data_IF_865118987679
#
_entry.id   IF_865118987679
#
_cell.length_a   1.000
_cell.length_b   1.000
_cell.length_c   1.000
_cell.angle_alpha   90.00
_cell.angle_beta   90.00
_cell.angle_gamma   90.00
#
_symmetry.space_group_name_H-M   'P 1'
#
loop_
_entity.id
_entity.type
_entity.pdbx_description
1 polymer ?
#
# COMPACT_ATOMS: atom_id res chain seq x y z
N UNK A 1 -6.96 -37.15 74.01
CA UNK A 1 -6.49 -36.86 72.62
C UNK A 1 -6.62 -36.45 71.38
N UNK A 2 -7.81 -35.41 71.49
CA UNK A 2 -8.29 -35.31 69.84
C UNK A 2 -9.11 -33.82 69.71
N UNK A 3 -8.52 -32.69 70.35
CA UNK A 3 -9.51 -31.43 69.65
C UNK A 3 -8.51 -30.40 69.86
N UNK A 4 -6.96 -30.59 69.20
CA UNK A 4 -6.12 -29.59 68.30
C UNK A 4 -6.55 -29.52 66.69
N UNK A 5 -6.51 -30.48 66.60
CA UNK A 5 -6.45 -30.64 64.49
C UNK A 5 -7.57 -29.91 63.94
N UNK A 6 -8.68 -30.20 64.75
CA UNK A 6 -9.82 -29.54 63.94
C UNK A 6 -9.65 -27.19 64.39
N UNK A 7 -8.78 -26.85 64.52
CA UNK A 7 -8.68 -25.51 64.90
C UNK A 7 -7.66 -24.87 64.04
N UNK A 8 -6.50 -26.11 63.57
CA UNK A 8 -5.43 -25.62 62.93
C UNK A 8 -5.21 -25.31 61.34
N UNK A 9 -6.44 -26.31 61.04
CA UNK A 9 -6.56 -26.40 59.30
C UNK A 9 -6.79 -24.86 58.95
N UNK A 10 -8.09 -24.32 59.65
CA UNK A 10 -8.78 -23.13 58.92
C UNK A 10 -7.87 -21.79 58.67
N UNK A 11 -7.43 -22.07 60.08
CA UNK A 11 -6.41 -20.83 60.11
C UNK A 11 -5.22 -20.72 59.13
N UNK A 12 -4.63 -21.99 58.61
CA UNK A 12 -3.56 -22.24 57.79
C UNK A 12 -4.36 -21.70 56.24
N UNK A 13 -5.40 -22.14 55.68
CA UNK A 13 -6.15 -21.54 54.90
C UNK A 13 -5.81 -20.18 54.73
N UNK A 14 -6.68 -19.44 56.14
CA UNK A 14 -6.99 -17.95 55.52
C UNK A 14 -5.36 -17.67 55.01
N UNK A 15 -4.27 -17.76 56.17
CA UNK A 15 -3.51 -17.62 56.21
C UNK A 15 -2.64 -17.56 54.93
N UNK A 16 -2.14 -18.66 53.82
CA UNK A 16 -2.56 -18.81 52.74
C UNK A 16 -3.13 -18.01 51.55
N UNK A 17 -4.25 -18.14 51.71
CA UNK A 17 -5.52 -17.45 51.27
C UNK A 17 -5.04 -15.71 51.36
N UNK A 18 -4.51 -14.89 52.41
CA UNK A 18 -3.89 -13.64 53.08
C UNK A 18 -2.79 -13.52 52.16
N UNK A 19 -1.82 -14.24 52.28
CA UNK A 19 -0.54 -14.37 51.61
C UNK A 19 -0.52 -14.44 49.76
N UNK A 20 -1.46 -15.05 49.33
CA UNK A 20 -1.87 -15.25 48.11
C UNK A 20 -2.60 -14.03 47.43
N UNK A 21 -3.25 -13.04 48.15
CA UNK A 21 -3.87 -11.75 47.91
C UNK A 21 -3.29 -11.11 47.97
N UNK A 22 -2.53 -10.89 48.95
CA UNK A 22 -0.83 -9.86 49.14
C UNK A 22 0.17 -9.93 48.06
N UNK A 23 0.33 -11.05 47.52
CA UNK A 23 1.11 -11.45 46.49
C UNK A 23 0.75 -10.88 45.18
N UNK A 24 -0.51 -11.16 45.19
CA UNK A 24 -1.52 -10.73 43.78
C UNK A 24 -1.62 -8.70 43.79
N UNK A 25 -2.20 -8.70 44.97
CA UNK A 25 -1.93 -6.91 45.09
C UNK A 25 -0.91 -6.10 44.61
N UNK A 26 0.36 -6.61 44.90
CA UNK A 26 1.46 -5.99 45.04
C UNK A 26 2.04 -6.67 43.71
N UNK A 27 2.00 -7.61 43.20
CA UNK A 27 2.04 -7.88 41.42
C UNK A 27 1.44 -7.14 40.65
N UNK A 28 0.25 -6.34 41.01
CA UNK A 28 -1.12 -6.00 40.24
C UNK A 28 -0.44 -4.31 40.49
N UNK A 29 -0.22 -3.93 41.82
CA UNK A 29 0.71 -2.88 41.47
C UNK A 29 1.77 -2.09 40.93
N UNK A 30 2.83 -3.41 40.61
CA UNK A 30 4.08 -3.33 40.28
C UNK A 30 3.62 -3.60 38.80
N UNK A 31 3.26 -4.09 38.39
CA UNK A 31 2.38 -3.83 36.87
C UNK A 31 1.73 -2.56 36.49
N UNK A 32 0.79 -1.72 37.26
CA UNK A 32 0.40 -0.53 36.85
C UNK A 32 1.56 0.39 36.98
N UNK A 33 2.25 0.53 38.07
CA UNK A 33 3.47 1.65 38.19
C UNK A 33 4.22 0.98 36.88
N UNK A 34 4.69 0.05 36.28
CA UNK A 34 5.65 -0.28 35.68
C UNK A 34 4.68 0.11 34.06
N UNK A 35 3.70 0.16 33.81
CA UNK A 35 2.67 0.55 32.51
C UNK A 35 2.85 2.03 32.63
N UNK A 36 2.44 2.87 34.09
CA UNK A 36 2.53 4.03 33.74
C UNK A 36 3.86 4.93 34.26
N UNK A 37 4.73 4.25 34.06
CA UNK A 37 6.14 4.89 34.12
C UNK A 37 6.50 4.40 32.58
N UNK A 38 6.48 3.18 31.78
CA UNK A 38 6.56 3.64 30.54
C UNK A 38 5.69 4.21 29.62
N UNK A 39 4.38 4.31 30.04
CA UNK A 39 3.48 5.48 28.88
C UNK A 39 4.58 7.04 29.20
N UNK A 40 4.41 7.23 30.65
CA UNK A 40 5.49 8.79 30.68
C UNK A 40 6.58 8.68 30.01
N UNK A 41 7.44 7.42 29.69
CA UNK A 41 8.39 7.19 29.24
C UNK A 41 7.79 7.48 27.12
N UNK A 42 7.45 6.69 26.95
CA UNK A 42 6.56 7.03 25.65
C UNK A 42 6.21 8.27 25.28
N UNK A 43 5.38 9.28 25.75
CA UNK A 43 4.92 10.30 25.57
C UNK A 43 5.77 11.44 25.91
N UNK A 44 6.93 11.32 26.91
CA UNK A 44 8.25 12.20 26.73
C UNK A 44 9.22 11.87 25.38
N UNK A 45 9.51 11.29 25.15
CA UNK A 45 10.25 10.42 23.78
C UNK A 45 9.67 10.98 22.76
N UNK A 46 8.11 10.94 22.43
CA UNK A 46 6.92 11.51 21.97
C UNK A 46 7.51 13.00 21.69
N UNK A 47 7.07 13.82 22.08
CA UNK A 47 7.45 15.16 22.51
C UNK A 47 8.52 15.99 22.01
N UNK A 48 9.67 15.23 22.85
CA UNK A 48 11.12 15.64 22.60
C UNK A 48 11.72 15.14 20.67
N UNK A 49 10.38 14.12 19.95
CA UNK A 49 10.25 14.01 18.70
C UNK A 49 9.45 14.89 17.84
N UNK A 50 8.69 15.23 18.51
CA UNK A 50 7.81 16.25 17.51
C UNK A 50 8.92 17.93 17.83
N UNK A 51 9.07 17.86 18.98
CA UNK A 51 10.00 19.32 19.46
C UNK A 51 10.76 19.67 18.32
N UNK A 52 11.51 18.46 18.10
CA UNK A 52 13.01 18.37 16.95
C UNK A 52 12.40 18.28 15.44
N UNK A 53 11.32 17.72 14.80
CA UNK A 53 10.37 17.84 13.93
C UNK A 53 10.23 19.71 13.91
N UNK A 54 9.67 20.44 13.98
CA UNK A 54 9.55 21.51 14.86
C UNK A 54 10.50 22.28 14.53
N UNK A 55 11.78 21.79 15.27
CA UNK A 55 12.97 22.78 14.75
C UNK A 55 13.68 22.70 13.48
N UNK A 56 13.40 21.40 13.16
CA UNK A 56 14.38 21.34 12.02
C UNK A 56 13.18 21.92 10.70
N UNK A 57 11.60 21.96 11.07
CA UNK A 57 10.99 22.57 9.89
C UNK A 57 11.04 23.68 10.09
N UNK A 58 11.48 24.68 10.82
CA UNK A 58 11.74 26.45 11.46
C UNK A 58 12.98 26.40 10.81
N UNK A 59 13.64 25.42 10.93
CA UNK A 59 15.41 25.63 10.32
C UNK A 59 14.79 25.67 8.43
N UNK A 60 14.02 24.53 7.91
CA UNK A 60 13.59 24.71 6.27
C UNK A 60 13.25 25.55 6.33
N UNK A 61 11.96 26.65 7.26
CA UNK A 61 11.35 27.73 6.90
C UNK A 61 12.04 28.88 6.70
N UNK A 62 13.42 28.73 7.35
CA UNK A 62 14.46 30.04 7.41
C UNK A 62 15.57 29.75 6.43
N UNK A 63 15.61 28.88 5.70
CA UNK A 63 16.43 28.78 4.59
C UNK A 63 15.51 28.87 3.72
N UNK A 64 14.38 28.61 3.37
CA UNK A 64 13.79 29.08 1.84
C UNK A 64 13.41 30.61 2.26
N UNK A 65 13.15 31.04 3.09
CA UNK A 65 13.32 32.85 3.50
C UNK A 65 14.10 33.20 2.66
N UNK A 66 15.41 32.46 3.18
CA UNK A 66 16.93 32.93 2.56
C UNK A 66 17.26 33.97 3.69
N UNK A 67 16.90 33.43 5.03
CA UNK A 67 17.57 33.91 6.37
C UNK A 67 18.78 33.07 7.10
N UNK A 68 18.93 31.88 6.39
CA UNK A 68 19.68 30.99 6.55
C UNK A 68 20.10 30.32 5.55
N UNK A 69 21.41 29.67 4.98
CA UNK A 69 22.38 28.81 4.23
C UNK A 69 22.39 27.65 4.31
N UNK A 70 22.37 27.22 5.37
CA UNK A 70 22.47 26.16 6.59
C UNK A 70 21.88 25.50 7.55
N UNK A 71 21.27 24.37 7.21
CA UNK A 71 20.56 23.55 8.36
C UNK A 71 21.51 23.03 9.55
N UNK A 72 20.95 22.69 10.80
CA UNK A 72 21.61 21.97 11.96
C UNK A 72 21.66 21.00 11.67
N UNK A 73 23.10 20.65 11.74
CA UNK A 73 23.54 19.22 11.87
C UNK A 73 23.38 18.29 12.87
N UNK A 74 22.79 17.43 12.40
CA UNK A 74 22.25 15.56 13.02
C UNK A 74 23.21 15.51 13.90
N UNK A 75 22.96 15.01 15.28
CA UNK A 75 23.54 15.16 16.20
C UNK A 75 24.35 13.35 16.07
N UNK A 76 23.01 12.71 15.56
CA UNK A 76 22.99 11.62 16.20
C UNK A 76 21.88 10.69 14.85
N UNK A 77 21.15 9.33 14.82
CA UNK A 77 21.11 9.36 13.74
C UNK A 77 18.89 9.44 14.27
N UNK A 78 18.73 9.45 15.52
CA UNK A 78 17.46 10.28 15.85
C UNK A 78 17.22 11.44 15.64
N UNK A 79 18.10 12.17 15.57
CA UNK A 79 17.87 13.70 14.66
C UNK A 79 18.02 13.17 13.27
N UNK A 80 18.72 12.89 12.72
CA UNK A 80 18.95 12.56 11.31
C UNK A 80 17.39 12.19 11.18
N UNK A 81 16.25 11.33 11.90
CA UNK A 81 14.69 10.86 11.67
C UNK A 81 14.04 12.31 11.69
N UNK A 82 14.58 12.51 12.81
CA UNK A 82 13.50 13.96 12.96
C UNK A 82 13.88 15.26 11.86
N UNK A 83 14.79 15.16 11.17
CA UNK A 83 15.20 15.90 9.88
C UNK A 83 14.70 15.75 8.87
N UNK A 84 14.48 14.32 8.52
CA UNK A 84 13.65 13.71 7.23
C UNK A 84 12.03 14.05 8.12
N UNK A 85 12.13 13.60 8.83
CA UNK A 85 10.12 14.07 9.30
C UNK A 85 9.80 15.66 9.15
N UNK A 86 10.42 16.50 9.49
CA UNK A 86 10.28 17.68 8.98
C UNK A 86 10.19 17.60 7.70
N UNK A 87 11.50 17.19 6.60
CA UNK A 87 11.52 17.54 5.12
C UNK A 87 10.09 16.96 4.99
N UNK A 88 9.70 15.99 4.90
CA UNK A 88 8.28 15.28 5.11
C UNK A 88 6.81 16.02 5.14
N UNK A 89 7.35 16.74 6.19
CA UNK A 89 6.02 17.72 6.55
C UNK A 89 5.87 19.09 6.29
N UNK A 90 7.17 19.12 5.61
CA UNK A 90 7.50 20.64 4.97
C UNK A 90 6.88 21.17 3.39
N UNK A 91 5.63 21.32 3.35
CA UNK A 91 5.23 22.01 1.97
C UNK A 91 5.77 22.91 1.36
N UNK A 92 6.52 22.90 0.84
CA UNK A 92 7.17 23.76 -0.34
C UNK A 92 6.68 24.28 -1.82
N UNK A 93 7.11 25.71 -2.13
CA UNK A 93 6.65 26.31 -2.58
C UNK A 93 6.70 25.46 -4.07
N UNK A 94 8.09 25.78 -4.58
CA UNK A 94 8.33 24.73 -5.88
C UNK A 94 9.50 24.30 -5.49
N UNK A 95 10.06 23.92 -7.16
CA UNK A 95 11.51 22.95 -7.23
C UNK A 95 12.65 23.48 -6.75
N UNK A 96 13.10 24.81 -6.52
CA UNK A 96 13.72 25.35 -6.05
C UNK A 96 14.10 25.65 -4.63
N UNK A 97 12.89 25.48 -3.99
CA UNK A 97 13.17 24.76 -2.43
C UNK A 97 13.34 24.02 -2.30
N UNK A 98 12.96 22.88 -2.72
CA UNK A 98 13.01 21.80 -2.48
C UNK A 98 14.76 21.25 -3.08
N UNK A 99 15.37 21.49 -4.19
CA UNK A 99 16.77 21.84 -4.37
C UNK A 99 17.77 22.70 -3.52
N UNK A 100 17.18 23.58 -2.58
CA UNK A 100 18.01 24.03 -1.73
C UNK A 100 18.08 23.49 -0.35
N UNK A 101 16.69 23.01 -0.17
CA UNK A 101 16.63 22.07 1.14
C UNK A 101 17.68 20.98 0.85
N UNK A 102 17.91 20.29 -0.23
CA UNK A 102 18.92 18.97 -0.51
C UNK A 102 20.11 19.08 -0.60
N UNK A 103 20.44 20.49 -1.17
CA UNK A 103 21.97 21.16 -1.07
C UNK A 103 22.13 21.12 0.32
N UNK A 104 21.33 21.81 1.02
CA UNK A 104 21.80 22.31 2.93
C UNK A 104 21.69 20.89 3.26
N UNK A 105 21.16 19.63 3.05
CA UNK A 105 21.17 18.48 3.67
C UNK A 105 21.73 17.55 3.71
N UNK A 106 22.31 17.60 1.86
CA UNK A 106 23.86 17.21 1.32
C UNK A 106 25.01 17.44 2.56
N UNK A 107 25.34 18.35 2.56
CA UNK A 107 26.40 19.07 3.79
C UNK A 107 26.16 18.51 5.30
N UNK A 108 24.79 18.11 5.43
CA UNK A 108 24.85 18.03 7.12
C UNK A 108 25.84 16.18 7.03
N UNK A 109 25.50 15.98 8.14
CA UNK A 109 25.72 14.64 8.49
C UNK A 109 24.60 13.58 8.41
N UNK A 110 23.54 13.56 8.08
CA UNK A 110 22.24 12.84 7.79
C UNK A 110 22.99 11.97 7.27
N UNK A 111 22.87 11.80 5.67
CA UNK A 111 23.00 10.66 4.69
C UNK A 111 24.29 9.79 5.62
N UNK A 112 25.45 10.18 5.59
CA UNK A 112 26.19 9.30 6.55
C UNK A 112 25.58 8.35 8.14
N UNK A 113 24.82 8.70 8.67
CA UNK A 113 24.24 8.69 10.07
C UNK A 113 23.02 7.90 9.35
N UNK A 114 22.27 8.03 8.33
CA UNK A 114 21.41 7.10 7.37
C UNK A 114 21.92 5.77 7.25
N UNK A 115 22.63 5.95 6.28
CA UNK A 115 23.66 5.12 5.46
C UNK A 115 24.54 3.96 6.40
N UNK A 116 24.93 4.48 7.88
CA UNK A 116 25.21 3.76 9.03
C UNK A 116 24.29 2.86 9.55
N UNK A 117 22.98 3.36 9.64
CA UNK A 117 22.04 2.44 10.36
C UNK A 117 21.17 1.93 9.59
N UNK A 118 21.58 1.69 8.16
CA UNK A 118 21.47 0.11 7.17
C UNK A 118 22.68 -0.68 7.82
N UNK A 119 23.71 -0.30 8.16
CA UNK A 119 24.72 -1.72 8.73
C UNK A 119 24.18 -2.48 9.99
N UNK A 120 23.42 -1.59 10.42
CA UNK A 120 22.53 -2.46 11.75
C UNK A 120 21.92 -3.68 11.82
N UNK A 121 22.57 -4.50 12.54
CA UNK A 121 21.65 -6.22 12.74
C UNK A 121 20.27 -5.83 13.35
N UNK A 122 19.78 -4.64 14.25
CA UNK A 122 18.79 -4.41 14.42
C UNK A 122 17.44 -4.39 12.70
N UNK A 123 16.95 -4.79 12.85
CA UNK A 123 16.02 -4.96 11.22
C UNK A 123 14.78 -3.51 11.31
N UNK A 124 14.42 -3.15 12.73
CA UNK A 124 13.94 -1.91 13.16
C UNK A 124 14.54 -0.91 12.77
N UNK A 125 15.71 -0.66 13.01
CA UNK A 125 16.66 0.13 12.68
C UNK A 125 16.98 0.57 10.96
N UNK A 126 17.42 -0.38 10.55
CA UNK A 126 17.78 -0.81 9.02
C UNK A 126 15.90 0.13 8.45
N UNK A 127 14.76 -0.60 8.45
CA UNK A 127 13.99 -0.09 8.17
C UNK A 127 13.16 1.45 8.72
N UNK A 128 13.22 1.92 9.32
CA UNK A 128 13.49 3.68 9.87
C UNK A 128 14.07 4.26 8.90
N UNK A 129 15.97 3.54 8.67
CA UNK A 129 16.42 4.58 7.92
C UNK A 129 15.86 4.51 6.90
N UNK A 130 15.40 3.52 6.11
CA UNK A 130 14.85 3.63 4.60
C UNK A 130 13.80 4.66 4.65
N UNK A 131 12.45 4.25 5.41
CA UNK A 131 11.50 4.95 5.65
C UNK A 131 12.38 6.67 5.56
N UNK A 132 13.29 7.21 6.15
CA UNK A 132 13.73 8.49 6.03
C UNK A 132 14.58 8.68 4.67
N UNK A 133 15.48 7.62 3.92
CA UNK A 133 15.53 8.02 2.79
C UNK A 133 14.46 7.96 1.75
N UNK A 134 13.15 7.67 1.27
CA UNK A 134 12.33 7.69 1.17
C UNK A 134 11.50 9.14 1.20
N UNK A 135 11.43 9.43 2.43
CA UNK A 135 11.04 10.93 2.82
C UNK A 135 11.73 12.12 2.79
N UNK A 136 12.86 11.64 2.50
CA UNK A 136 14.36 12.76 1.74
C UNK A 136 14.03 12.87 0.34
N UNK A 137 13.39 11.90 -0.45
CA UNK A 137 13.14 11.76 -1.85
C UNK A 137 14.49 12.56 -2.47
N UNK A 138 15.72 11.96 -2.28
CA UNK A 138 17.42 12.53 -2.67
C UNK A 138 17.03 11.21 -3.14
N UNK A 139 17.17 11.64 -4.92
CA UNK A 139 17.54 10.80 -6.44
C UNK A 139 18.80 10.34 -6.15
N UNK A 140 19.63 11.08 -6.03
CA UNK A 140 21.72 10.52 -5.55
C UNK A 140 21.62 9.45 -5.09
N UNK A 141 20.94 9.06 -3.66
CA UNK A 141 20.72 8.02 -3.22
C UNK A 141 20.19 6.76 -3.71
N UNK A 142 19.69 6.71 -5.02
CA UNK A 142 18.75 5.52 -5.64
C UNK A 142 19.19 4.57 -6.08
N UNK A 143 20.39 4.75 -6.28
CA UNK A 143 21.43 3.74 -6.97
C UNK A 143 22.44 2.84 -5.52
N UNK A 144 22.90 3.54 -4.15
CA UNK A 144 22.99 2.83 -3.24
C UNK A 144 22.13 2.09 -2.47
N UNK A 145 20.61 2.67 -2.84
CA UNK A 145 19.84 1.93 -1.93
C UNK A 145 19.36 0.36 -2.90
N UNK A 146 19.38 0.27 -3.91
CA UNK A 146 18.92 -0.28 -5.33
C UNK A 146 20.39 -1.46 -4.84
N UNK A 147 21.36 -0.96 -4.69
CA UNK A 147 22.67 -2.35 -4.02
C UNK A 147 22.30 -2.61 -2.97
N UNK A 148 21.95 -2.12 -2.25
CA UNK A 148 21.31 -2.47 -0.96
C UNK A 148 20.66 -3.32 -0.72
N UNK A 149 19.66 -3.53 -1.68
CA UNK A 149 18.07 -4.00 -1.63
C UNK A 149 18.75 -5.64 -2.63
N UNK A 150 19.77 -5.57 -3.05
CA UNK A 150 20.23 -6.70 -3.84
C UNK A 150 20.91 -7.64 -3.32
N UNK A 151 20.71 -7.51 -1.87
CA UNK A 151 21.88 -7.83 -1.18
C UNK A 151 21.12 -8.34 0.33
N UNK A 152 20.38 -7.34 0.56
CA UNK A 152 19.50 -7.63 1.47
C UNK A 152 18.53 -9.24 1.43
N UNK A 153 18.40 -9.72 2.61
CA UNK A 153 17.79 -10.74 3.01
C UNK A 153 16.56 -11.00 3.79
N UNK A 154 16.59 -9.76 4.62
CA UNK A 154 15.13 -9.82 5.34
C UNK A 154 13.82 -8.95 4.42
N UNK A 155 13.22 -10.14 4.23
CA UNK A 155 11.72 -10.10 3.37
C UNK A 155 11.57 -8.29 4.00
N UNK A 156 11.13 -8.23 5.55
CA UNK A 156 10.43 -6.59 5.70
C UNK A 156 11.14 -5.51 5.20
N UNK A 157 13.08 -6.28 5.39
CA UNK A 157 13.67 -4.68 4.90
C UNK A 157 13.75 -4.59 3.68
N UNK A 158 13.61 -5.99 2.70
CA UNK A 158 13.90 -5.45 1.13
C UNK A 158 12.69 -4.69 0.84
N UNK A 159 11.38 -5.36 1.61
CA UNK A 159 10.37 -4.43 1.53
C UNK A 159 10.17 -2.87 1.27
N UNK A 160 10.36 -2.52 2.16
CA UNK A 160 11.08 -0.89 2.78
C UNK A 160 12.00 -0.41 1.91
N UNK A 161 12.56 -1.11 1.39
CA UNK A 161 13.83 -0.76 0.75
C UNK A 161 13.58 -0.35 -0.49
N UNK A 162 12.43 -1.49 -1.03
CA UNK A 162 11.34 -1.20 -2.81
C UNK A 162 10.82 0.20 -2.34
N UNK A 163 10.25 0.26 -1.63
CA UNK A 163 8.88 1.67 -0.93
C UNK A 163 10.36 3.02 -1.02
N UNK A 164 11.47 2.73 -0.40
CA UNK A 164 12.63 3.86 -0.42
C UNK A 164 12.49 4.31 -1.90
N UNK A 165 13.22 3.03 -2.85
CA UNK A 165 13.85 3.24 -3.85
C UNK A 165 12.49 4.08 -4.88
N UNK A 166 10.83 3.27 -4.94
CA UNK A 166 10.09 3.97 -5.19
C UNK A 166 9.70 5.47 -4.77
N UNK A 167 10.57 5.67 -4.07
CA UNK A 167 9.94 7.15 -4.12
C UNK A 167 10.88 8.37 -4.20
N UNK A 168 12.03 7.70 -4.70
CA UNK A 168 13.12 8.64 -5.23
C UNK A 168 14.25 8.13 -6.68
N UNK A 169 12.58 7.72 -7.31
CA UNK A 169 12.43 7.31 -8.90
C UNK A 169 12.35 9.25 -9.93
N UNK A 170 13.49 9.67 -10.14
CA UNK A 170 13.05 10.69 -11.03
C UNK A 170 13.36 10.67 -12.39
N UNK A 171 14.23 9.22 -12.79
CA UNK A 171 14.50 9.08 -14.42
C UNK A 171 13.98 7.82 -14.49
N UNK A 172 13.37 7.74 -15.85
CA UNK A 172 13.09 6.68 -16.42
C UNK A 172 13.83 5.14 -16.73
N UNK A 173 14.86 5.57 -16.50
CA UNK A 173 15.97 4.25 -16.33
C UNK A 173 15.97 4.03 -14.98
N UNK A 174 16.02 4.84 -13.75
CA UNK A 174 15.66 4.31 -12.69
C UNK A 174 14.45 3.32 -12.66
N UNK A 175 13.41 3.59 -12.89
CA UNK A 175 12.59 2.73 -13.19
C UNK A 175 12.47 2.46 -13.49
N UNK A 176 13.09 1.92 -14.80
CA UNK A 176 13.36 0.35 -15.45
C UNK A 176 14.22 -0.57 -14.29
N UNK A 177 14.82 0.20 -13.74
CA UNK A 177 16.20 -1.00 -12.87
C UNK A 177 15.62 -1.48 -11.61
N UNK A 178 14.54 0.01 -11.20
CA UNK A 178 13.68 -0.61 -10.05
C UNK A 178 12.35 -1.72 -10.53
N UNK A 179 12.08 -1.99 -11.66
CA UNK A 179 11.12 -2.44 -12.30
C UNK A 179 11.84 -4.13 -12.35
N UNK A 180 13.11 -4.02 -12.63
CA UNK A 180 14.48 -5.15 -12.66
C UNK A 180 14.16 -5.65 -11.31
N UNK A 181 14.28 -5.24 -10.26
CA UNK A 181 14.77 -5.09 -9.04
C UNK A 181 13.21 -5.79 -8.17
N UNK A 182 12.19 -5.20 -8.42
CA UNK A 182 11.07 -5.64 -8.16
C UNK A 182 10.98 -6.92 -8.56
N UNK A 183 10.84 -7.31 -9.99
CA UNK A 183 10.57 -8.49 -10.57
C UNK A 183 11.78 -10.03 -10.43
N UNK A 184 12.91 -9.40 -9.96
CA UNK A 184 14.15 -10.40 -9.45
C UNK A 184 14.17 -11.23 -8.66
N UNK A 185 12.70 -10.85 -7.31
CA UNK A 185 12.61 -11.67 -6.24
C UNK A 185 11.11 -12.07 -6.53
N UNK A 186 10.94 -13.85 -6.00
CA UNK A 186 9.26 -13.92 -6.06
C UNK A 186 8.86 -13.23 -4.68
N UNK A 187 7.62 -12.85 -4.03
CA UNK A 187 6.91 -12.93 -3.32
C UNK A 187 6.92 -11.82 -2.01
N UNK A 188 6.81 -10.88 -2.25
CA UNK A 188 5.97 -9.74 -1.64
C UNK A 188 4.54 -10.13 -2.30
N UNK A 189 3.90 -9.94 -1.48
CA UNK A 189 2.14 -9.91 -1.80
C UNK A 189 1.79 -9.34 -2.98
N UNK A 190 0.65 -9.73 -3.98
CA UNK A 190 1.02 -9.23 -5.05
C UNK A 190 -0.03 -7.23 -4.34
N UNK A 191 -0.61 -7.13 -3.70
CA UNK A 191 -0.69 -6.09 -2.99
C UNK A 191 0.20 -4.79 -2.56
N UNK A 192 0.91 -5.24 -2.13
CA UNK A 192 2.60 -4.58 -1.95
C UNK A 192 3.26 -4.16 -3.17
N UNK A 193 3.41 -5.36 -4.04
CA UNK A 193 3.85 -5.23 -5.34
C UNK A 193 3.16 -3.97 -6.07
N UNK A 194 1.77 -3.93 -5.80
CA UNK A 194 1.00 -2.41 -6.37
C UNK A 194 1.06 -1.48 -5.52
N UNK A 195 1.46 -1.46 -4.23
CA UNK A 195 1.10 -0.32 -3.71
C UNK A 195 2.96 0.28 -3.99
N UNK A 196 4.01 -0.55 -4.05
CA UNK A 196 5.19 0.29 -4.42
C UNK A 196 5.13 0.77 -5.86
N UNK A 197 4.93 -0.10 -7.18
CA UNK A 197 4.66 0.64 -8.07
C UNK A 197 3.91 1.64 -8.61
N UNK A 198 2.82 1.36 -7.60
CA UNK A 198 1.95 3.11 -7.64
C UNK A 198 2.47 4.67 -7.01
N UNK A 199 3.62 4.06 -6.17
CA UNK A 199 4.58 5.54 -5.56
C UNK A 199 5.57 5.55 -6.84
N UNK A 200 5.85 4.83 -7.04
CA UNK A 200 7.27 4.82 -8.36
C UNK A 200 6.45 5.45 -9.81
N UNK A 201 5.11 4.87 -9.84
CA UNK A 201 4.28 5.58 -10.90
C UNK A 201 4.54 7.11 -10.75
N UNK A 202 3.87 7.74 -9.64
CA UNK A 202 3.38 9.03 -8.82
C UNK A 202 5.26 9.77 -8.78
N UNK A 203 6.07 9.36 -8.83
CA UNK A 203 7.29 10.04 -8.62
C UNK A 203 8.26 9.92 -9.96
N UNK A 204 7.69 9.05 -11.03
CA UNK A 204 8.37 9.21 -12.30
C UNK A 204 7.38 10.65 -13.30
N UNK A 205 6.25 10.27 -12.92
CA UNK A 205 5.08 11.30 -13.79
C UNK A 205 5.43 12.59 -12.82
N UNK A 206 5.72 12.58 -12.06
CA UNK A 206 6.27 14.00 -11.03
C UNK A 206 7.71 14.71 -11.52
N UNK A 207 8.57 13.85 -12.51
CA UNK A 207 10.05 14.06 -13.20
C UNK A 207 10.11 14.33 -13.97
N UNK A 208 9.03 13.20 -15.18
CA UNK A 208 9.25 13.60 -16.36
C UNK A 208 7.91 13.74 -17.32
N UNK A 209 8.27 13.94 -18.42
CA UNK A 209 7.55 13.99 -19.88
C UNK A 209 6.32 13.07 -19.53
N UNK A 210 4.66 13.05 -19.79
CA UNK A 210 3.83 11.87 -19.87
C UNK A 210 4.48 10.71 -20.52
N UNK A 211 4.99 11.00 -22.16
CA UNK A 211 5.26 10.72 -23.46
C UNK A 211 6.27 9.40 -22.70
N UNK A 212 7.34 10.29 -22.10
CA UNK A 212 8.28 9.06 -21.52
C UNK A 212 8.04 8.59 -20.44
N UNK A 213 7.55 8.61 -19.59
CA UNK A 213 6.53 7.58 -18.97
C UNK A 213 6.13 6.73 -18.86
N UNK A 214 4.84 7.31 -19.90
CA UNK A 214 4.17 5.68 -20.80
C UNK A 214 5.36 5.39 -21.54
N UNK A 215 6.02 5.56 -22.27
CA UNK A 215 6.71 4.42 -23.07
C UNK A 215 7.95 3.61 -22.48
N UNK A 216 8.57 4.03 -21.51
CA UNK A 216 9.33 3.02 -20.14
C UNK A 216 7.91 1.67 -20.09
N UNK A 217 6.84 2.12 -19.65
CA UNK A 217 5.45 1.87 -19.05
C UNK A 217 5.37 0.65 -19.78
N UNK A 218 5.06 0.86 -21.13
CA UNK A 218 4.98 0.00 -22.56
C UNK A 218 6.32 -1.43 -22.61
N UNK A 219 7.29 -0.27 -22.79
CA UNK A 219 8.04 -1.31 -23.11
C UNK A 219 8.66 -2.51 -21.62
N UNK A 220 8.43 -2.39 -20.55
CA UNK A 220 8.32 -3.01 -19.38
C UNK A 220 7.05 -3.79 -19.41
N UNK A 221 6.05 -3.91 -20.33
CA UNK A 221 4.96 -4.63 -20.14
C UNK A 221 5.02 -5.54 -21.28
N UNK A 222 5.41 -5.39 -22.51
CA UNK A 222 5.76 -6.08 -23.79
C UNK A 222 7.17 -6.69 -23.29
N UNK A 223 8.11 -6.25 -22.85
CA UNK A 223 9.54 -6.90 -22.20
C UNK A 223 9.24 -8.36 -21.79
N UNK A 224 9.72 -9.49 -22.49
CA UNK A 224 9.49 -11.24 -21.80
C UNK A 224 10.65 -10.94 -20.39
N UNK A 225 10.84 -10.23 -19.74
CA UNK A 225 12.01 -9.97 -18.98
C UNK A 225 11.62 -10.09 -18.03
N UNK A 226 9.92 -9.41 -18.08
CA UNK A 226 9.11 -9.37 -16.79
C UNK A 226 8.24 -10.39 -16.59
N UNK A 227 7.79 -10.99 -15.56
CA UNK A 227 7.15 -12.05 -14.89
C UNK A 227 5.64 -11.45 -15.37
N UNK A 228 4.50 -12.33 -15.34
CA UNK A 228 3.25 -12.04 -15.65
C UNK A 228 2.82 -11.01 -14.23
N UNK A 229 3.16 -11.75 -13.74
CA UNK A 229 2.55 -11.46 -11.82
C UNK A 229 2.63 -9.59 -11.69
N UNK A 230 4.73 -8.87 -12.29
CA UNK A 230 4.65 -7.68 -12.39
C UNK A 230 4.19 -7.37 -13.32
N UNK A 231 3.85 -7.47 -14.25
CA UNK A 231 3.16 -6.91 -15.34
C UNK A 231 1.92 -6.55 -15.04
N UNK A 232 0.91 -7.37 -14.21
CA UNK A 232 -0.38 -7.49 -13.50
C UNK A 232 -0.21 -6.18 -12.65
N UNK A 233 0.70 -6.23 -11.88
CA UNK A 233 0.83 -5.10 -10.85
C UNK A 233 0.71 -4.19 -10.96
N UNK A 234 1.78 -3.74 -12.33
CA UNK A 234 2.06 -2.32 -13.28
C UNK A 234 0.69 -2.33 -13.80
N UNK A 235 -0.12 -3.03 -14.00
CA UNK A 235 -1.59 -2.53 -15.11
C UNK A 235 -2.23 -2.09 -13.51
N UNK A 236 -2.99 -2.97 -12.54
CA UNK A 236 -3.45 -2.63 -11.81
C UNK A 236 -2.89 -1.23 -10.95
N UNK A 237 -1.95 -0.85 -10.86
CA UNK A 237 -1.23 0.31 -10.52
C UNK A 237 -1.48 1.87 -11.56
N UNK A 238 -1.10 1.03 -12.33
CA UNK A 238 -1.27 2.58 -13.59
C UNK A 238 -3.08 2.35 -14.07
N UNK A 239 -3.81 1.65 -13.55
CA UNK A 239 -5.00 1.69 -12.86
C UNK A 239 -5.60 2.39 -12.02
N UNK A 240 -4.82 2.60 -11.20
CA UNK A 240 -5.49 3.03 -9.46
C UNK A 240 -4.95 4.33 -9.42
N UNK A 241 -3.53 4.68 -10.45
CA UNK A 241 -3.40 6.23 -10.58
C UNK A 241 -3.60 6.87 -11.34
N UNK A 242 -4.89 6.25 -12.07
CA UNK A 242 -5.36 7.05 -13.40
C UNK A 242 -4.57 7.13 -14.61
N UNK A 243 -3.93 6.55 -14.71
CA UNK A 243 -2.85 7.06 -15.77
C UNK A 243 -2.99 6.50 -17.04
N UNK A 244 -4.22 7.47 -17.85
CA UNK A 244 -5.04 6.77 -18.88
C UNK A 244 -4.32 6.66 -20.05
N UNK A 245 -2.85 7.55 -20.31
CA UNK A 245 -1.98 7.29 -21.34
C UNK A 245 -1.10 5.81 -21.94
N UNK A 246 -1.50 5.04 -20.94
CA UNK A 246 -1.10 3.86 -21.11
C UNK A 246 -2.54 2.42 -21.16
N UNK A 247 -3.42 2.99 -21.48
CA UNK A 247 -4.62 2.32 -22.10
C UNK A 247 -4.66 1.72 -22.95
N UNK A 248 -4.09 2.39 -23.73
CA UNK A 248 -3.47 1.55 -25.30
C UNK A 248 -2.96 0.29 -25.82
N UNK A 249 -1.37 0.09 -24.56
CA UNK A 249 -0.51 -0.33 -24.15
C UNK A 249 -1.42 -1.55 -23.48
N UNK A 250 -2.32 -1.42 -22.40
CA UNK A 250 -2.80 -2.65 -21.38
C UNK A 250 -3.86 -3.23 -22.07
N UNK A 251 -4.56 -2.36 -22.70
CA UNK A 251 -5.38 -3.21 -24.09
C UNK A 251 -4.63 -4.38 -25.28
N UNK A 252 -3.54 -3.49 -25.90
CA UNK A 252 -3.15 -4.34 -26.48
C UNK A 252 -2.10 -5.68 -26.43
N UNK A 253 -1.64 -5.40 -24.73
CA UNK A 253 -1.19 -6.31 -24.02
C UNK A 253 -2.00 -7.42 -23.62
N UNK A 254 -3.51 -6.96 -23.17
CA UNK A 254 -4.28 -7.86 -22.70
C UNK A 254 -4.55 -9.01 -23.93
N UNK A 255 -4.64 -8.26 -25.00
CA UNK A 255 -5.10 -8.69 -26.27
C UNK A 255 -4.44 -9.91 -26.89
N UNK A 256 -3.32 -10.33 -26.54
CA UNK A 256 -2.01 -10.83 -27.05
C UNK A 256 -1.67 -11.67 -25.74
N UNK A 257 -2.06 -11.51 -24.53
CA UNK A 257 -1.56 -12.12 -23.33
C UNK A 257 -2.15 -13.22 -23.21
N UNK A 258 -2.42 -14.71 -23.07
CA UNK A 258 -3.21 -15.79 -22.74
C UNK A 258 -3.28 -16.50 -21.10
N UNK A 259 -2.59 -15.26 -20.71
CA UNK A 259 -2.53 -15.00 -18.40
C UNK A 259 -3.48 -14.91 -18.27
N UNK A 260 -4.65 -14.88 -17.73
CA UNK A 260 -5.23 -15.00 -16.56
C UNK A 260 -5.28 -13.66 -15.82
N UNK A 261 -4.66 -13.81 -15.17
CA UNK A 261 -4.09 -12.55 -14.13
C UNK A 261 -4.20 -11.04 -14.91
N UNK A 262 -3.66 -11.02 -16.32
CA UNK A 262 -3.23 -10.01 -17.08
C UNK A 262 -4.52 -9.59 -17.42
N UNK A 263 -5.38 -10.35 -18.17
CA UNK A 263 -6.91 -9.90 -18.17
C UNK A 263 -7.90 -9.73 -17.38
N UNK A 264 -7.46 -9.81 -15.94
CA UNK A 264 -7.72 -9.58 -14.81
C UNK A 264 -7.78 -8.28 -14.49
N UNK A 265 -6.31 -8.06 -14.36
CA UNK A 265 -5.50 -6.80 -14.47
C UNK A 265 -6.36 -5.80 -15.22
N UNK A 266 -5.94 -6.15 -16.13
CA UNK A 266 -6.31 -4.90 -17.36
C UNK A 266 -8.00 -4.67 -17.21
N UNK A 267 -8.82 -5.34 -17.51
CA UNK A 267 -10.36 -5.01 -16.68
C UNK A 267 -10.51 -3.96 -15.54
N UNK A 268 -9.61 -4.80 -14.20
CA UNK A 268 -9.80 -3.81 -13.15
C UNK A 268 -9.27 -1.95 -13.51
N UNK A 269 -8.03 -2.05 -14.44
CA UNK A 269 -7.62 -0.91 -14.88
C UNK A 269 -8.84 -0.35 -15.44
N UNK A 270 -8.93 -0.77 -16.61
CA UNK A 270 -10.27 0.24 -17.48
C UNK A 270 -11.54 0.41 -16.85
N UNK A 271 -11.79 0.11 -15.62
CA UNK A 271 -13.13 0.09 -14.77
C UNK A 271 -12.51 2.01 -13.92
N UNK A 272 -10.95 1.47 -13.52
CA UNK A 272 -10.54 3.07 -12.92
C UNK A 272 -10.57 3.96 -13.78
N UNK A 273 -10.23 3.87 -14.79
CA UNK A 273 -9.91 4.71 -16.10
C UNK A 273 -11.49 5.63 -16.42
N UNK A 274 -12.87 4.69 -15.93
CA UNK A 274 -14.10 4.74 -16.36
C UNK A 274 -14.14 4.21 -18.20
N UNK A 275 -13.66 3.82 -18.28
CA UNK A 275 -13.53 3.12 -19.47
C UNK A 275 -14.63 1.88 -20.23
N UNK A 276 -14.95 1.60 -21.16
CA UNK A 276 -15.36 0.51 -21.43
C UNK A 276 -14.71 -0.43 -22.77
N UNK A 277 -14.52 -1.52 -22.65
CA UNK A 277 -13.53 -1.72 -24.12
C UNK A 277 -13.95 -3.36 -24.79
N UNK A 278 -13.67 -3.41 -25.55
CA UNK A 278 -14.00 -5.05 -26.20
C UNK A 278 -13.91 -6.29 -25.54
N UNK A 279 -12.88 -6.05 -24.75
CA UNK A 279 -12.08 -6.44 -23.80
C UNK A 279 -12.80 -7.28 -23.22
N UNK A 280 -13.93 -6.04 -22.08
CA UNK A 280 -14.71 -6.37 -21.40
C UNK A 280 -16.01 -7.23 -21.66
N UNK A 281 -16.56 -7.06 -22.98
CA UNK A 281 -17.39 -7.62 -23.67
C UNK A 281 -16.84 -9.40 -24.12
N UNK A 282 -15.91 -10.05 -24.31
CA UNK A 282 -15.59 -10.77 -24.62
C UNK A 282 -15.00 -11.69 -22.91
N UNK A 283 -14.83 -10.97 -22.31
CA UNK A 283 -14.24 -11.47 -21.00
C UNK A 283 -15.78 -12.05 -20.52
N UNK A 284 -17.22 -11.27 -20.85
CA UNK A 284 -18.64 -11.86 -20.18
C UNK A 284 -18.71 -13.17 -20.70
N UNK A 285 -18.38 -13.63 -21.83
CA UNK A 285 -18.29 -14.94 -22.27
C UNK A 285 -17.41 -16.03 -22.07
N UNK A 286 -16.72 -15.59 -20.89
CA UNK A 286 -15.66 -16.39 -20.37
C UNK A 286 -16.28 -17.57 -19.60
N UNK A 287 -15.42 -18.68 -19.81
CA UNK A 287 -16.06 -20.16 -19.14
C UNK A 287 -15.61 -20.05 -17.66
N UNK A 288 -14.77 -19.27 -17.20
CA UNK A 288 -13.98 -18.85 -15.92
C UNK A 288 -14.42 -18.14 -15.13
N UNK A 289 -15.45 -18.56 -14.28
CA UNK A 289 -16.23 -17.96 -12.94
C UNK A 289 -15.30 -16.56 -12.34
N UNK A 290 -14.23 -16.63 -12.38
CA UNK A 290 -13.66 -15.56 -11.81
C UNK A 290 -13.53 -14.62 -12.67
N UNK A 291 -13.07 -14.67 -13.78
CA UNK A 291 -12.65 -13.67 -14.94
C UNK A 291 -13.99 -13.31 -15.74
N UNK A 292 -15.31 -14.09 -15.26
CA UNK A 292 -16.59 -13.81 -15.65
C UNK A 292 -17.40 -12.05 -14.58
N UNK A 293 -17.12 -12.73 -13.27
CA UNK A 293 -17.55 -12.06 -11.80
C UNK A 293 -16.69 -10.53 -12.20
N UNK A 294 -15.26 -10.01 -12.39
CA UNK A 294 -14.74 -9.58 -12.87
C UNK A 294 -15.15 -8.41 -14.21
N UNK A 295 -15.34 -9.02 -15.04
CA UNK A 295 -16.03 -8.87 -16.60
C UNK A 295 -17.36 -7.55 -15.91
N UNK A 296 -18.14 -8.90 -15.51
CA UNK A 296 -19.43 -8.00 -15.09
C UNK A 296 -19.18 -6.83 -14.07
N UNK A 297 -18.19 -6.82 -12.82
CA UNK A 297 -18.35 -5.59 -12.00
C UNK A 297 -17.96 -4.08 -13.14
N UNK A 298 -17.05 -5.11 -14.12
CA UNK A 298 -16.45 -3.88 -14.38
C UNK A 298 -16.92 -2.76 -16.08
N UNK A 299 -17.82 -3.87 -16.45
CA UNK A 299 -19.89 -3.47 -17.33
C UNK A 299 -20.12 -2.49 -17.04
N UNK A 300 -20.19 -2.11 -15.34
CA UNK A 300 -20.73 -0.90 -14.64
C UNK A 300 -20.59 0.46 -15.88
N UNK A 301 -19.17 0.66 -16.16
CA UNK A 301 -19.18 1.58 -17.05
C UNK A 301 -19.63 1.82 -18.48
N UNK A 302 -20.13 0.07 -18.58
CA UNK A 302 -20.01 -0.16 -20.44
C UNK A 302 -21.90 0.70 -20.35
N UNK A 303 -22.09 1.47 -22.05
CA UNK A 303 -23.67 1.82 -21.43
C UNK A 303 -24.84 0.31 -22.12
N UNK A 304 -25.45 1.06 -21.40
CA UNK A 304 -27.31 -0.07 -21.71
C UNK A 304 -26.88 -1.00 -22.20
N UNK A 305 -26.35 -1.27 -23.26
CA UNK A 305 -26.39 -2.83 -24.18
C UNK A 305 -25.87 -3.80 -23.07
N UNK A 306 -25.37 -3.92 -22.26
CA UNK A 306 -24.52 -4.82 -21.20
C UNK A 306 -25.83 -5.57 -20.19
N UNK A 307 -26.73 -4.58 -19.78
CA UNK A 307 -27.64 -5.15 -18.57
C UNK A 307 -28.30 -6.15 -19.03
N UNK A 308 -28.89 -6.23 -20.33
CA UNK A 308 -29.69 -7.74 -20.72
C UNK A 308 -28.73 -8.96 -20.64
N UNK A 309 -27.85 -8.71 -20.84
CA UNK A 309 -26.81 -9.76 -20.67
C UNK A 309 -26.12 -10.10 -19.47
N UNK A 310 -26.44 -8.72 -18.50
CA UNK A 310 -25.93 -9.34 -17.07
C UNK A 310 -27.70 -9.71 -16.58
N UNK A 311 -28.64 -9.65 -16.99
CA UNK A 311 -30.01 -10.30 -16.15
C UNK A 311 -29.96 -11.77 -16.68
N UNK A 312 -29.34 -12.39 -17.73
CA UNK A 312 -28.81 -13.40 -18.17
C UNK A 312 -27.87 -14.20 -17.08
N UNK A 313 -26.81 -13.83 -16.68
CA UNK A 313 -26.17 -14.37 -15.27
C UNK A 313 -26.62 -14.29 -13.73
N UNK A 314 -27.83 -13.79 -13.63
CA UNK A 314 -28.72 -14.31 -12.64
C UNK A 314 -29.23 -15.87 -12.29
N UNK A 315 -28.70 -16.58 -13.68
CA UNK A 315 -29.37 -18.03 -13.60
C UNK A 315 -28.41 -18.59 -13.95
N UNK A 316 -26.93 -18.44 -13.47
CA UNK A 316 -25.69 -18.77 -13.50
C UNK A 316 -25.30 -20.08 -12.64
N UNK A 317 -24.57 -21.27 -13.00
CA UNK A 317 -24.37 -22.04 -12.22
C UNK A 317 -23.94 -21.55 -10.94
N UNK A 318 -22.57 -20.79 -11.18
CA UNK A 318 -21.93 -20.21 -9.88
C UNK A 318 -22.64 -18.95 -9.47
N UNK A 319 -22.54 -19.16 -8.05
CA UNK A 319 -23.02 -18.49 -7.01
C UNK A 319 -22.78 -16.76 -7.31
N UNK A 320 -21.10 -16.74 -7.20
CA UNK A 320 -20.38 -15.48 -7.37
C UNK A 320 -20.53 -14.55 -8.45
N UNK A 321 -20.80 -15.66 -9.74
CA UNK A 321 -21.34 -14.82 -11.18
C UNK A 321 -22.62 -14.46 -11.01
N UNK A 322 -23.74 -15.18 -10.71
CA UNK A 322 -25.32 -14.50 -9.93
C UNK A 322 -25.18 -13.18 -9.08
N UNK A 323 -24.03 -13.31 -7.70
CA UNK A 323 -24.36 -12.31 -6.73
C UNK A 323 -23.69 -10.79 -7.73
N UNK A 324 -22.50 -11.11 -8.56
CA UNK A 324 -21.56 -9.89 -9.09
C UNK A 324 -22.47 -9.28 -9.71
N UNK A 325 -23.51 -9.93 -10.70
CA UNK A 325 -24.70 -9.34 -11.64
C UNK A 325 -25.92 -8.88 -11.37
N UNK A 326 -26.42 -9.40 -10.12
CA UNK A 326 -27.34 -9.08 -9.49
C UNK A 326 -26.94 -7.09 -9.13
N UNK A 327 -25.54 -7.47 -7.94
CA UNK A 327 -25.25 -6.02 -7.19
C UNK A 327 -24.44 -5.10 -8.53
N UNK A 328 -24.43 -5.40 -9.43
CA UNK A 328 -24.15 -4.59 -11.00
C UNK A 328 -25.43 -4.12 -11.58
N UNK A 329 -26.40 -5.08 -11.69
CA UNK A 329 -27.96 -4.22 -11.94
C UNK A 329 -28.43 -3.47 -11.09
N UNK A 330 -28.06 -3.63 -9.95
CA UNK A 330 -29.05 -2.46 -9.10
C UNK A 330 -28.15 -1.22 -8.77
N UNK A 331 -27.06 -1.17 -9.32
CA UNK A 331 -26.10 0.29 -9.75
C UNK A 331 -26.38 0.92 -11.00
N UNK A 332 -27.30 -0.25 -11.93
CA UNK A 332 -27.45 0.93 -13.20
C UNK A 332 -28.71 1.58 -13.45
N UNK A 333 -28.93 2.36 -14.25
CA UNK A 333 -30.43 3.18 -13.97
C UNK A 333 -31.40 2.35 -14.49
N UNK A 334 -31.19 1.35 -15.46
CA UNK A 334 -33.00 0.32 -15.79
C UNK A 334 -32.28 -0.99 -15.14
N UNK A 335 -31.59 -1.13 -13.74
CA UNK A 335 -31.43 -2.45 -13.54
C UNK A 335 -32.26 -2.99 -12.60
N UNK A 336 -32.78 -2.00 -11.97
CA UNK A 336 -34.15 -2.35 -11.45
C UNK A 336 -35.05 -3.12 -11.67
N UNK A 337 -35.60 -2.17 -13.46
CA UNK A 337 -36.67 -3.17 -14.08
C UNK A 337 -36.07 -4.31 -14.31
N UNK A 338 -34.69 -4.80 -14.70
CA UNK A 338 -34.37 -6.14 -15.09
C UNK A 338 -34.34 -6.58 -14.10
N UNK A 339 -33.95 -6.66 -12.80
CA UNK A 339 -34.49 -7.40 -11.75
C UNK A 339 -35.96 -7.43 -11.34
N UNK A 340 -36.87 -6.74 -11.60
CA UNK A 340 -38.27 -7.54 -11.25
C UNK A 340 -38.69 -7.95 -12.49
N UNK A 341 -38.30 -7.68 -13.89
CA UNK A 341 -38.64 -8.73 -14.53
C UNK A 341 -37.85 -10.46 -14.67
N UNK A 342 -36.77 -10.69 -13.71
CA UNK A 342 -36.40 -11.63 -13.90
C UNK A 342 -36.89 -12.23 -12.47
N UNK A 343 -37.25 -11.34 -11.45
CA UNK A 343 -38.20 -11.94 -10.48
C UNK A 343 -39.46 -12.43 -10.95
N UNK A 344 -40.40 -12.22 -11.69
CA UNK A 344 -41.19 -12.40 -12.53
C UNK A 344 -41.26 -14.00 -13.01
N UNK A 345 -39.92 -14.29 -13.73
CA UNK A 345 -39.51 -15.57 -14.28
C UNK A 345 -39.21 -16.79 -13.67
N UNK A 346 -39.06 -17.61 -14.41
CA UNK A 346 -39.62 -18.94 -13.67
C UNK A 346 -38.37 -19.80 -12.92
N UNK A 347 -37.15 -19.27 -13.67
CA UNK A 347 -35.39 -20.04 -12.97
C UNK A 347 -35.71 -19.47 -12.03
N UNK A 348 -35.71 -20.38 -10.53
CA UNK A 348 -35.87 -20.47 -9.77
C UNK A 348 -34.20 -19.27 -8.85
N UNK A 349 -33.34 -19.68 -9.28
CA UNK A 349 -31.65 -19.28 -8.69
C UNK A 349 -31.66 -17.87 -9.02
N UNK A 350 -32.24 -17.55 -10.57
CA UNK A 350 -32.46 -15.99 -11.03
C UNK A 350 -33.40 -14.92 -9.83
N UNK A 351 -34.85 -15.64 -9.87
CA UNK A 351 -36.11 -14.87 -9.19
C UNK A 351 -35.68 -14.98 -7.41
N UNK A 352 -34.72 -15.76 -7.00
CA UNK A 352 -34.34 -15.25 -5.37
C UNK A 352 -32.73 -14.04 -5.25
N UNK A 353 -32.08 -14.39 -6.20
CA UNK A 353 -31.13 -13.67 -6.87
C UNK A 353 -31.53 -12.06 -7.18
N UNK A 354 -32.57 -12.34 -7.69
CA UNK A 354 -33.22 -11.07 -8.07
C UNK A 354 -33.93 -10.04 -7.27
N UNK A 355 -34.53 -10.84 -6.09
CA UNK A 355 -35.67 -10.60 -4.49
C UNK A 355 -34.39 -10.26 -3.99
N UNK A 356 -33.40 -11.14 -3.68
CA UNK A 356 -32.63 -10.77 -2.94
C UNK A 356 -31.53 -9.21 -3.03
N UNK A 357 -31.12 -8.81 -4.39
CA UNK A 357 -30.85 -7.35 -4.83
C UNK A 357 -31.46 -6.66 -4.63
N UNK A 358 -32.94 -6.81 -5.25
CA UNK A 358 -33.98 -5.65 -4.77
C UNK A 358 -34.53 -5.51 -3.21
N UNK A 359 -34.14 -6.19 -2.05
CA UNK A 359 -34.34 -6.31 -0.75
C UNK A 359 -33.17 -5.37 0.17
N UNK A 360 -31.82 -5.75 -0.95
CA UNK A 360 -30.82 -4.94 -0.42
C UNK A 360 -30.57 -3.36 -0.45
N UNK A 361 -31.38 -2.62 -1.59
CA UNK A 361 -31.09 -1.55 -2.11
C UNK A 361 -32.00 -1.03 -1.34
#
# INVERSE_FOLDING_TARGET
MHTLDGLVFPYIVVWILRATIMIFGTSLAALFLGLGLHKRHVLRAARDKEEKILFYAGELVALCAGSTTAIANPRNFRDALCLAGAFRAFSFHDESEVAMAHMAIAVTSTMVQLRRALLSKDWGVRTRALTAFGELRDSGQFEYLRRFAEQESVVRVFGSCLAACAALIQEPDQFRRFSMLLNSRPALSASYDEGVLRTAIRSLLGSCDVAVARDIMHDCLFSDDFRAQYKAALISAAGKEHFTRLVGSIVAYAHVSSDRIIHISAMRALFHFGMCDDLISRSLDSDDPVVQVVAIRSSMRCNGAVETQLAGFLGSPHFDVRYAAAMTLVQLPSGERQLRQVQAGTDGFARDMAQFALSVH
#
